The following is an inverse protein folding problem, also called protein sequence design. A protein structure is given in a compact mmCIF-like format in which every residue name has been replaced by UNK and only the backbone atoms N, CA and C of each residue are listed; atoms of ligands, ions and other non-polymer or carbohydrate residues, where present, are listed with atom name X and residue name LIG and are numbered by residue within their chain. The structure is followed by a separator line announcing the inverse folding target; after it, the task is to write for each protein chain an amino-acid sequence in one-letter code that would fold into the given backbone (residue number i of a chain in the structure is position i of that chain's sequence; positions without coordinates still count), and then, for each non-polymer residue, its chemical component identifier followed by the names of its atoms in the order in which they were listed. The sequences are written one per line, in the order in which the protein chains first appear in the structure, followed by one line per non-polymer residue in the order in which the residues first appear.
data_IF_497791766306
#
_entry.id   IF_497791766306
#
_cell.length_a   1.000
_cell.length_b   1.000
_cell.length_c   1.000
_cell.angle_alpha   90.00
_cell.angle_beta   90.00
_cell.angle_gamma   90.00
#
_symmetry.space_group_name_H-M   'P 1'
#
loop_
_entity.id
_entity.type
_entity.pdbx_description
1 polymer ?
#
# COMPACT_ATOMS: atom_id res chain seq x y z
N UNK A 1 7.73 29.43 39.79
CA UNK A 1 8.09 30.13 38.37
C UNK A 1 7.88 28.31 37.91
N UNK A 2 6.38 28.87 36.78
CA UNK A 2 6.30 27.68 36.11
C UNK A 2 7.28 27.01 35.71
N UNK A 3 6.79 25.71 35.27
CA UNK A 3 7.70 25.13 34.41
C UNK A 3 7.62 25.27 33.06
N UNK A 4 9.11 25.62 32.28
CA UNK A 4 9.27 26.38 30.79
C UNK A 4 8.55 25.26 29.66
N UNK A 5 7.80 25.51 28.80
CA UNK A 5 7.37 24.73 28.07
C UNK A 5 8.19 24.23 27.45
N UNK A 6 8.72 22.65 27.51
CA UNK A 6 10.15 22.01 26.58
C UNK A 6 9.42 21.41 24.95
N UNK A 7 9.64 22.08 24.17
CA UNK A 7 9.56 22.00 22.54
C UNK A 7 10.09 20.06 22.82
N UNK A 8 9.37 19.29 22.24
CA UNK A 8 9.37 17.72 21.70
C UNK A 8 9.42 17.93 20.53
N UNK A 9 10.19 16.94 19.72
CA UNK A 9 10.09 16.87 18.07
C UNK A 9 8.77 15.94 17.67
N UNK A 10 8.21 16.03 16.86
CA UNK A 10 6.78 15.24 16.34
C UNK A 10 7.71 13.64 15.52
N UNK A 11 8.83 14.15 15.00
CA UNK A 11 9.01 12.80 14.03
C UNK A 11 10.71 13.07 14.06
N UNK A 12 11.60 12.55 14.17
CA UNK A 12 12.55 12.03 13.91
C UNK A 12 13.35 12.49 12.47
N UNK A 13 13.83 13.76 12.60
CA UNK A 13 14.06 14.90 11.53
C UNK A 13 15.49 13.95 10.66
N UNK A 14 16.27 13.31 11.06
CA UNK A 14 17.27 12.74 10.79
C UNK A 14 17.14 11.43 10.18
N UNK A 15 16.09 10.63 10.28
CA UNK A 15 15.96 9.13 9.97
C UNK A 15 14.87 9.60 8.27
N UNK A 16 14.02 10.65 8.56
CA UNK A 16 13.26 11.37 7.23
C UNK A 16 14.05 11.55 6.62
N UNK A 17 15.00 12.70 6.33
CA UNK A 17 16.12 13.07 6.08
C UNK A 17 16.89 11.88 5.20
N UNK A 18 17.28 11.10 5.88
CA UNK A 18 18.15 9.91 5.34
C UNK A 18 17.28 9.26 4.38
N UNK A 19 15.87 8.85 4.26
CA UNK A 19 15.15 7.88 3.74
C UNK A 19 15.16 8.59 2.26
N UNK A 20 14.32 10.36 2.17
CA UNK A 20 14.19 11.13 1.51
C UNK A 20 15.46 11.29 0.10
N UNK A 21 16.55 11.49 0.57
CA UNK A 21 17.84 11.54 -0.01
C UNK A 21 18.35 9.81 -0.53
N UNK A 22 18.02 8.59 -0.41
CA UNK A 22 17.86 7.55 -0.73
C UNK A 22 16.99 7.44 -1.76
N UNK A 23 15.34 8.52 -1.64
CA UNK A 23 14.51 7.96 -2.67
C UNK A 23 14.94 9.10 -3.99
N UNK A 24 15.47 10.30 -3.37
CA UNK A 24 16.03 11.17 -4.44
C UNK A 24 16.92 10.77 -5.62
N UNK A 25 17.84 10.02 -4.76
CA UNK A 25 18.81 9.34 -5.28
C UNK A 25 18.65 8.40 -6.48
N UNK A 26 17.24 7.44 -5.96
CA UNK A 26 16.05 6.48 -6.89
C UNK A 26 15.81 6.89 -8.24
N UNK A 27 15.11 7.82 -7.64
CA UNK A 27 14.45 8.64 -8.92
C UNK A 27 15.61 9.28 -10.02
N UNK A 28 16.49 9.77 -9.35
CA UNK A 28 17.38 10.61 -10.24
C UNK A 28 18.02 9.50 -11.25
N UNK A 29 18.01 8.35 -10.20
CA UNK A 29 18.65 7.09 -11.55
C UNK A 29 17.36 6.56 -12.45
N UNK A 30 16.06 6.57 -12.01
CA UNK A 30 15.04 6.26 -12.86
C UNK A 30 14.95 7.19 -14.27
N UNK A 31 15.31 8.62 -13.87
CA UNK A 31 15.12 9.53 -14.41
C UNK A 31 16.49 10.06 -15.47
N UNK A 32 17.94 9.59 -15.48
CA UNK A 32 18.89 9.22 -16.18
C UNK A 32 18.76 9.07 -16.93
N UNK A 33 17.73 6.78 -17.11
CA UNK A 33 17.23 6.42 -18.20
C UNK A 33 16.69 6.50 -18.42
N UNK A 34 16.43 7.14 -19.90
CA UNK A 34 15.34 7.31 -20.74
C UNK A 34 14.71 5.72 -21.71
N UNK A 35 15.62 5.01 -21.45
CA UNK A 35 15.25 4.27 -22.96
C UNK A 35 14.62 2.78 -22.26
N UNK A 36 14.53 2.90 -20.82
CA UNK A 36 13.85 1.46 -20.26
C UNK A 36 12.81 2.04 -19.65
N UNK A 37 11.67 1.29 -20.06
CA UNK A 37 10.12 1.10 -20.05
C UNK A 37 10.11 0.29 -18.22
N UNK A 38 10.88 -0.19 -17.86
CA UNK A 38 10.49 -1.43 -16.51
C UNK A 38 11.50 -1.41 -15.91
N UNK A 39 12.04 -1.08 -14.83
CA UNK A 39 12.58 -0.72 -13.79
C UNK A 39 12.68 -1.98 -12.40
N UNK A 40 13.73 -2.55 -12.13
CA UNK A 40 13.68 -3.37 -10.55
C UNK A 40 14.59 -2.29 -9.73
N UNK A 41 13.20 -2.32 -8.36
CA UNK A 41 13.79 -1.54 -7.15
C UNK A 41 13.15 -1.89 -5.76
N UNK A 42 14.17 -2.10 -5.27
CA UNK A 42 14.30 -3.04 -3.65
C UNK A 42 14.18 -1.21 -2.93
N UNK A 43 14.11 -0.67 -3.18
CA UNK A 43 13.54 0.87 -2.77
C UNK A 43 12.52 1.36 -2.11
N UNK A 44 11.32 0.97 -3.15
CA UNK A 44 10.10 1.42 -2.84
C UNK A 44 9.57 0.56 -1.63
N UNK A 45 8.29 1.52 -1.15
CA UNK A 45 7.87 1.23 0.02
C UNK A 45 7.52 0.00 -0.07
N UNK A 46 6.17 -0.23 -1.19
CA UNK A 46 5.40 -1.52 -1.61
C UNK A 46 6.59 -2.53 -1.69
N UNK A 47 7.47 -2.41 -1.86
CA UNK A 47 8.95 -3.70 -1.89
C UNK A 47 8.97 -3.54 -0.68
N UNK A 48 9.02 -2.55 0.20
CA UNK A 48 9.57 -2.81 1.81
C UNK A 48 8.26 -3.84 2.31
N UNK A 49 7.27 -3.56 2.08
CA UNK A 49 6.35 -4.08 2.71
C UNK A 49 6.24 -5.81 2.04
N UNK A 50 6.71 -6.01 1.16
CA UNK A 50 6.56 -7.36 0.67
C UNK A 50 6.28 -7.44 -0.89
N UNK A 51 5.80 -6.42 -1.80
CA UNK A 51 5.45 -6.06 -3.03
C UNK A 51 6.24 -6.73 -3.95
N UNK A 52 5.92 -6.43 -5.55
CA UNK A 52 6.35 -6.71 -6.53
C UNK A 52 7.70 -5.81 -6.92
N UNK A 53 9.08 -6.20 -7.27
CA UNK A 53 10.38 -5.48 -7.23
C UNK A 53 10.57 -4.97 -8.71
N UNK A 54 9.79 -5.48 -9.26
CA UNK A 54 9.23 -5.01 -10.80
C UNK A 54 8.33 -3.60 -11.63
N UNK A 55 9.02 -3.12 -11.40
CA UNK A 55 7.74 -1.72 -11.72
C UNK A 55 7.74 -0.96 -12.96
N UNK A 56 6.53 -0.66 -14.10
CA UNK A 56 6.83 0.13 -15.20
C UNK A 56 7.29 1.59 -14.62
N UNK A 57 8.07 2.34 -15.46
CA UNK A 57 8.72 3.16 -15.33
C UNK A 57 7.57 4.72 -14.31
N UNK A 58 6.74 4.79 -15.00
CA UNK A 58 5.50 5.65 -14.54
C UNK A 58 5.43 5.51 -12.78
N UNK A 59 4.63 4.10 -12.99
CA UNK A 59 3.93 3.90 -11.52
C UNK A 59 5.58 3.74 -10.35
N UNK A 60 6.50 3.59 -10.83
CA UNK A 60 7.78 3.64 -9.56
C UNK A 60 8.43 5.52 -9.97
N UNK A 61 8.31 5.79 -11.00
CA UNK A 61 8.49 7.61 -10.57
C UNK A 61 7.00 7.80 -9.30
N UNK A 62 5.62 7.84 -9.88
CA UNK A 62 4.96 8.03 -9.00
C UNK A 62 4.86 7.65 -7.27
N UNK A 63 5.38 6.51 -7.30
CA UNK A 63 5.24 6.20 -5.94
C UNK A 63 6.59 6.77 -4.93
N UNK A 64 7.90 6.57 -5.76
CA UNK A 64 9.01 7.30 -5.19
C UNK A 64 8.28 8.90 -5.13
N UNK A 65 7.80 9.57 -5.83
CA UNK A 65 7.57 11.11 -5.56
C UNK A 65 6.41 11.04 -4.48
N UNK A 66 5.60 10.16 -4.43
CA UNK A 66 4.33 10.15 -3.66
C UNK A 66 5.34 10.37 -2.39
N UNK A 67 6.22 9.24 -1.98
CA UNK A 67 7.04 8.62 -0.54
C UNK A 67 7.54 10.40 -0.12
N UNK A 68 8.74 10.93 -0.78
CA UNK A 68 9.61 11.60 -1.17
C UNK A 68 8.52 13.05 -0.79
N UNK A 69 7.25 13.26 -1.34
CA UNK A 69 6.11 14.39 -0.86
C UNK A 69 5.66 14.08 0.88
N UNK A 70 5.37 12.80 1.15
CA UNK A 70 5.13 12.62 2.40
C UNK A 70 6.02 12.88 3.37
N UNK A 71 7.48 12.48 2.97
CA UNK A 71 8.38 12.67 4.11
C UNK A 71 8.55 14.66 4.15
N UNK A 72 8.54 15.14 2.84
CA UNK A 72 9.02 16.49 3.02
C UNK A 72 7.91 16.97 4.00
N UNK A 73 6.24 16.75 3.60
CA UNK A 73 5.16 16.93 4.65
C UNK A 73 6.15 16.99 6.27
N UNK A 74 6.01 15.75 6.79
CA UNK A 74 6.17 15.68 8.25
C UNK A 74 7.48 16.42 8.51
N UNK A 75 8.46 16.25 7.50
CA UNK A 75 9.72 17.20 7.91
C UNK A 75 9.33 18.81 8.00
N UNK A 76 8.31 19.45 7.32
CA UNK A 76 7.79 20.66 7.39
C UNK A 76 6.82 20.54 8.62
N UNK A 77 6.16 19.70 8.47
CA UNK A 77 5.32 20.12 10.25
C UNK A 77 6.25 20.25 11.58
N UNK A 78 7.12 19.55 11.48
CA UNK A 78 7.95 19.33 12.59
C UNK A 78 8.71 20.89 12.77
N UNK A 79 9.25 21.15 11.59
CA UNK A 79 10.23 22.55 11.46
C UNK A 79 9.39 24.09 11.91
N UNK A 80 7.85 23.68 11.62
CA UNK A 80 6.51 24.57 11.32
C UNK A 80 6.52 24.56 13.06
N UNK A 81 6.38 23.41 13.90
CA UNK A 81 5.76 23.27 15.02
C UNK A 81 6.40 23.80 16.03
N UNK A 82 8.10 23.61 15.71
CA UNK A 82 9.39 24.35 16.23
C UNK A 82 9.33 25.51 16.07
N UNK A 83 8.89 26.26 15.36
CA UNK A 83 8.54 27.81 15.09
C UNK A 83 7.41 28.51 15.91
N UNK A 84 6.43 27.40 15.86
CA UNK A 84 5.38 28.47 16.25
C UNK A 84 5.67 28.29 18.02
N UNK A 85 6.84 26.98 18.59
CA UNK A 85 6.78 27.18 19.68
C UNK A 85 7.92 27.96 20.49
N UNK A 86 8.65 28.57 19.47
CA UNK A 86 10.26 29.90 19.64
C UNK A 86 9.07 31.25 19.42
N UNK A 87 8.32 31.07 18.92
CA UNK A 87 7.35 32.56 18.54
C UNK A 87 6.47 32.65 19.78
N UNK A 88 5.60 31.26 20.44
CA UNK A 88 5.18 31.67 21.48
C UNK A 88 6.27 32.19 23.05
N UNK A 89 7.09 31.54 22.92
CA UNK A 89 8.34 31.32 23.74
C UNK A 89 8.63 32.71 23.85
N UNK A 90 8.93 33.48 22.80
CA UNK A 90 9.62 34.63 22.20
C UNK A 90 8.71 36.25 23.02
N UNK A 91 9.09 36.95 23.95
CA UNK A 91 8.14 38.70 24.09
C UNK A 91 8.91 39.77 23.40
N UNK A 92 9.66 39.37 22.04
CA UNK A 92 9.77 40.18 21.40
C UNK A 92 8.85 40.60 20.19
N UNK A 93 8.81 41.94 19.71
CA UNK A 93 7.75 42.06 18.76
C UNK A 93 8.14 41.99 17.60
N UNK A 94 9.27 41.39 17.04
CA UNK A 94 9.30 40.83 15.43
C UNK A 94 10.02 39.80 15.96
N UNK A 95 9.57 38.52 15.00
CA UNK A 95 10.42 36.99 14.95
C UNK A 95 10.17 36.70 14.00
N UNK A 96 11.77 36.13 13.51
CA UNK A 96 12.31 35.26 12.31
C UNK A 96 11.94 34.52 12.09
N UNK A 97 10.91 33.79 11.03
CA UNK A 97 10.18 32.70 10.61
C UNK A 97 11.39 32.30 9.16
N UNK A 98 11.68 31.29 9.05
CA UNK A 98 12.38 30.41 8.12
C UNK A 98 11.32 29.37 7.52
N UNK A 99 10.78 28.75 7.92
CA UNK A 99 10.36 27.71 7.42
C UNK A 99 8.93 28.11 7.06
N UNK A 100 8.13 29.19 7.39
CA UNK A 100 7.00 29.48 6.55
C UNK A 100 6.70 29.85 5.17
N UNK A 101 8.22 30.56 5.11
CA UNK A 101 8.27 31.16 3.46
C UNK A 101 9.29 30.50 2.89
N UNK A 102 9.97 29.19 3.18
CA UNK A 102 11.41 28.80 2.79
C UNK A 102 12.44 29.67 3.08
N UNK A 103 12.39 30.72 3.22
CA UNK A 103 13.57 31.45 3.63
C UNK A 103 13.13 32.58 4.82
N UNK A 104 14.77 32.79 5.64
CA UNK A 104 14.14 33.78 6.20
C UNK A 104 13.56 35.49 6.31
N UNK A 105 12.43 35.72 6.90
CA UNK A 105 12.06 36.70 6.77
C UNK A 105 11.64 37.06 8.28
N UNK A 106 11.61 38.56 8.74
CA UNK A 106 11.37 39.15 9.83
C UNK A 106 10.03 39.61 9.78
N UNK A 107 8.92 38.69 10.81
CA UNK A 107 7.47 39.27 10.34
C UNK A 107 7.44 39.94 12.60
N UNK A 108 5.74 40.33 12.07
CA UNK A 108 5.53 41.16 13.45
C UNK A 108 4.97 39.57 14.32
N UNK A 109 5.24 39.63 15.30
CA UNK A 109 5.15 38.60 16.72
C UNK A 109 3.72 37.68 16.43
N UNK A 110 2.86 38.74 16.58
CA UNK A 110 1.86 37.83 16.54
C UNK A 110 0.88 37.82 14.65
N UNK A 111 1.36 38.40 13.96
CA UNK A 111 1.07 37.76 12.36
C UNK A 111 1.92 36.37 12.11
N UNK A 112 3.22 36.49 12.72
CA UNK A 112 3.96 35.03 12.78
C UNK A 112 3.28 34.04 13.53
N UNK A 113 2.87 33.81 14.60
CA UNK A 113 2.19 33.16 15.55
C UNK A 113 0.36 32.83 14.83
N UNK A 114 -0.35 33.77 14.23
CA UNK A 114 -1.93 33.45 13.06
C UNK A 114 -1.26 32.72 11.82
N UNK A 115 0.01 33.15 11.33
CA UNK A 115 0.42 32.35 10.17
C UNK A 115 0.78 31.02 10.27
N UNK A 116 1.73 30.88 11.42
CA UNK A 116 2.17 29.58 11.94
C UNK A 116 1.25 28.52 12.61
N UNK A 117 0.15 29.14 13.11
CA UNK A 117 -0.82 28.10 13.56
C UNK A 117 -1.66 28.08 12.12
N UNK A 118 -1.98 28.65 11.59
CA UNK A 118 -2.87 28.43 10.35
C UNK A 118 -1.89 26.90 9.45
N UNK A 119 -0.87 27.74 9.22
CA UNK A 119 -0.07 26.41 8.42
C UNK A 119 0.42 25.06 8.99
N UNK A 120 0.18 25.07 10.30
CA UNK A 120 0.60 24.29 11.20
C UNK A 120 -0.51 23.28 11.71
N UNK A 121 -2.11 23.99 11.56
CA UNK A 121 -2.93 23.33 11.55
C UNK A 121 -3.12 23.00 10.05
N UNK A 122 -2.96 23.12 9.20
CA UNK A 122 -3.21 23.15 7.55
C UNK A 122 -2.40 21.51 7.44
N UNK A 123 -1.24 21.52 7.58
CA UNK A 123 -0.30 20.49 7.85
C UNK A 123 -0.81 19.42 8.78
N UNK A 124 -0.90 19.55 9.93
CA UNK A 124 -1.98 18.15 10.96
C UNK A 124 -3.02 17.55 10.52
N UNK A 125 -4.05 18.31 10.09
CA UNK A 125 -4.83 18.05 8.92
C UNK A 125 -4.88 17.28 8.04
N UNK A 126 -4.03 17.48 7.17
CA UNK A 126 -3.59 16.66 6.27
C UNK A 126 -2.74 15.32 6.33
N UNK A 127 -1.87 15.29 7.16
CA UNK A 127 -1.23 14.27 7.81
C UNK A 127 -2.02 13.71 8.96
N UNK A 128 -2.86 13.80 9.18
CA UNK A 128 -3.80 13.18 10.45
C UNK A 128 -4.77 12.54 9.10
N UNK A 129 -5.58 13.28 8.69
CA UNK A 129 -7.08 12.53 7.26
C UNK A 129 -6.33 11.82 6.70
N UNK A 130 -4.80 11.65 6.14
CA UNK A 130 -3.92 10.66 5.33
C UNK A 130 -3.82 9.45 6.14
N UNK A 131 -3.09 9.27 7.14
CA UNK A 131 -3.28 8.51 8.34
C UNK A 131 -4.14 7.87 8.58
N UNK A 132 -5.39 8.07 8.76
CA UNK A 132 -6.62 8.17 9.28
C UNK A 132 -6.98 6.67 7.95
N UNK A 133 -6.82 7.44 6.72
CA UNK A 133 -7.47 7.05 5.56
C UNK A 133 -6.56 5.31 4.98
N UNK A 134 -5.07 6.07 5.56
CA UNK A 134 -3.68 4.66 5.36
C UNK A 134 -4.82 3.78 6.67
N UNK A 135 -4.64 4.20 7.27
CA UNK A 135 -5.41 2.79 8.70
C UNK A 135 -6.66 2.15 8.24
N UNK A 136 -7.63 2.97 7.24
CA UNK A 136 -8.63 2.93 6.85
C UNK A 136 -8.61 1.33 5.75
N UNK A 137 -7.93 1.52 4.73
CA UNK A 137 -7.38 1.05 4.31
C UNK A 137 -6.60 -0.27 4.42
N UNK A 138 -5.69 -0.09 5.42
CA UNK A 138 -5.11 -0.93 6.01
C UNK A 138 -5.73 -2.27 6.88
N UNK A 139 -7.00 -1.27 7.44
CA UNK A 139 -7.93 -2.26 7.87
C UNK A 139 -8.60 -2.91 6.94
N UNK A 140 -9.12 -2.32 6.23
CA UNK A 140 -9.89 -3.18 5.21
C UNK A 140 -8.68 -4.24 4.14
N UNK A 141 -7.70 -3.99 3.96
CA UNK A 141 -7.10 -5.12 3.04
C UNK A 141 -6.68 -5.88 4.55
N UNK A 142 -6.06 -5.65 5.23
CA UNK A 142 -5.63 -6.85 6.89
C UNK A 142 -7.10 -7.42 6.73
N UNK A 143 -8.57 -7.12 6.35
CA UNK A 143 -9.61 -7.83 6.87
C UNK A 143 -10.41 -7.78 8.47
N UNK A 144 -11.39 -7.14 8.27
CA UNK A 144 -12.63 -7.83 9.09
C UNK A 144 -13.84 -6.70 10.15
N UNK A 145 -14.55 -6.43 8.94
CA UNK A 145 -15.96 -6.29 10.26
C UNK A 145 -17.31 -6.78 9.09
N UNK A 146 -17.44 -7.49 8.29
CA UNK A 146 -18.59 -8.28 8.02
C UNK A 146 -18.31 -9.25 7.73
N UNK A 147 -18.29 -10.42 8.24
CA UNK A 147 -18.25 -12.14 8.34
C UNK A 147 -16.60 -12.72 8.56
N UNK A 148 -17.02 -13.68 9.43
CA UNK A 148 -15.60 -14.12 10.23
C UNK A 148 -14.01 -14.71 9.61
N UNK A 149 -13.24 -14.22 10.36
CA UNK A 149 -11.83 -14.61 10.60
C UNK A 149 -10.37 -13.58 11.46
N UNK A 150 -10.34 -14.80 12.64
CA UNK A 150 -9.57 -14.33 13.84
C UNK A 150 -8.00 -14.13 13.56
N UNK A 151 -7.21 -13.85 14.29
CA UNK A 151 -5.67 -13.11 13.78
C UNK A 151 -4.62 -14.38 13.80
N UNK A 152 -3.37 -13.91 12.49
CA UNK A 152 -2.38 -14.55 12.66
C UNK A 152 -1.01 -14.15 13.09
N UNK A 153 -1.10 -13.39 14.01
CA UNK A 153 -0.08 -12.81 15.00
C UNK A 153 -0.09 -13.33 16.23
N UNK A 154 1.02 -13.97 16.97
CA UNK A 154 1.08 -14.45 18.00
C UNK A 154 0.64 -13.34 19.26
N UNK A 155 0.48 -12.37 19.66
CA UNK A 155 -0.22 -11.85 20.15
C UNK A 155 -1.87 -10.97 19.98
N UNK A 156 -2.36 -11.74 18.82
CA UNK A 156 -3.04 -11.64 18.98
C UNK A 156 -4.29 -12.65 18.04
N UNK A 157 -4.63 -13.96 18.79
CA UNK A 157 -5.39 -15.35 18.24
C UNK A 157 -5.99 -15.58 17.03
N UNK A 158 -5.91 -16.37 16.06
CA UNK A 158 -6.05 -17.16 15.28
C UNK A 158 -7.07 -16.99 14.27
N UNK A 159 -5.80 -16.74 13.00
CA UNK A 159 -6.81 -16.46 11.50
C UNK A 159 -6.09 -18.33 11.10
N UNK A 160 -7.40 -19.11 10.25
CA UNK A 160 -6.78 -20.37 9.29
C UNK A 160 -5.94 -19.68 8.05
N UNK A 161 -5.05 -20.43 7.85
CA UNK A 161 -4.20 -20.47 6.64
C UNK A 161 -4.68 -21.04 5.55
N UNK A 162 -4.23 -21.56 4.12
CA UNK A 162 -4.63 -22.65 3.08
C UNK A 162 -3.31 -23.08 3.33
N UNK A 163 -2.99 -23.90 3.77
CA UNK A 163 -2.26 -25.60 4.29
C UNK A 163 -1.22 -25.57 5.16
N UNK A 164 -1.85 -26.75 6.12
CA UNK A 164 -1.51 -26.98 6.96
C UNK A 164 0.02 -27.16 7.82
N UNK A 165 1.19 -27.08 6.64
CA UNK A 165 2.65 -27.25 7.04
C UNK A 165 3.37 -26.43 5.92
N UNK A 166 4.28 -25.53 6.08
CA UNK A 166 5.45 -25.37 5.23
C UNK A 166 5.46 -24.51 4.53
N UNK A 167 6.92 -23.70 4.37
CA UNK A 167 7.32 -21.83 3.98
C UNK A 167 6.84 -22.10 2.20
N UNK A 168 6.15 -21.30 2.07
CA UNK A 168 6.32 -20.99 0.39
C UNK A 168 7.91 -19.89 -0.08
N UNK A 169 8.70 -20.34 -0.49
CA UNK A 169 9.84 -19.78 -1.42
C UNK A 169 9.75 -19.53 -2.73
N UNK A 170 9.92 -18.43 -3.23
CA UNK A 170 9.65 -18.07 -4.71
C UNK A 170 11.45 -18.35 -5.01
N UNK A 171 11.20 -19.27 -6.20
CA UNK A 171 11.83 -20.11 -7.08
C UNK A 171 12.09 -21.29 -7.02
N UNK A 172 11.18 -22.15 -6.26
CA UNK A 172 11.14 -23.19 -6.14
C UNK A 172 10.27 -23.86 -7.45
N UNK A 173 9.32 -23.21 -8.15
CA UNK A 173 8.45 -23.56 -9.06
C UNK A 173 8.79 -23.60 -10.70
N UNK A 174 10.31 -22.97 -10.75
CA UNK A 174 10.84 -23.38 -11.86
C UNK A 174 11.71 -24.46 -11.83
N UNK A 175 12.11 -25.25 -10.68
CA UNK A 175 12.72 -25.98 -10.33
C UNK A 175 11.62 -27.72 -10.55
N UNK A 176 10.20 -27.58 -10.21
CA UNK A 176 9.20 -28.30 -10.41
C UNK A 176 8.99 -28.40 -11.07
N UNK A 177 9.36 -27.72 -12.43
CA UNK A 177 8.89 -28.19 -14.40
C UNK A 177 10.13 -28.80 -14.45
N UNK A 178 11.36 -29.11 -13.90
CA UNK A 178 12.56 -29.77 -14.03
C UNK A 178 12.07 -31.09 -13.25
N UNK A 179 11.87 -31.04 -12.00
CA UNK A 179 11.55 -32.23 -11.34
C UNK A 179 10.91 -33.58 -11.71
N UNK A 180 9.57 -32.89 -12.45
CA UNK A 180 8.48 -33.63 -13.90
C UNK A 180 8.44 -33.78 -14.60
N UNK A 181 9.77 -33.12 -15.36
CA UNK A 181 10.13 -33.76 -16.32
C UNK A 181 11.24 -34.83 -16.73
N UNK A 182 12.06 -34.76 -15.27
CA UNK A 182 13.36 -35.62 -14.32
C UNK A 182 12.40 -37.10 -14.43
N UNK A 183 10.85 -36.93 -14.02
CA UNK A 183 10.45 -37.66 -13.45
C UNK A 183 9.73 -38.30 -14.29
N UNK A 184 8.71 -37.72 -15.60
CA UNK A 184 8.71 -38.42 -16.29
C UNK A 184 9.55 -39.35 -17.22
N UNK A 185 10.91 -38.71 -17.24
CA UNK A 185 12.23 -39.64 -17.68
C UNK A 185 12.31 -40.72 -17.49
N UNK A 186 12.04 -40.79 -15.76
CA UNK A 186 12.43 -41.98 -14.63
C UNK A 186 11.38 -42.91 -14.78
N UNK A 187 9.69 -42.65 -14.88
CA UNK A 187 8.85 -43.38 -15.34
C UNK A 187 8.76 -44.06 -17.14
N UNK A 188 9.64 -43.11 -17.99
CA UNK A 188 10.00 -44.05 -19.43
C UNK A 188 10.81 -44.72 -19.19
N UNK A 189 12.35 -44.46 -18.55
CA UNK A 189 13.28 -45.54 -18.38
C UNK A 189 12.40 -47.10 -17.35
N UNK A 190 11.80 -46.63 -16.43
CA UNK A 190 11.39 -47.22 -15.83
C UNK A 190 10.24 -48.65 -16.28
N UNK A 191 9.50 -47.98 -17.39
CA UNK A 191 7.94 -48.56 -17.87
C UNK A 191 9.26 -49.15 -19.39
N UNK A 192 10.09 -48.86 -19.62
CA UNK A 192 11.36 -49.60 -20.73
C UNK A 192 11.87 -50.54 -20.18
N UNK A 193 12.43 -50.61 -18.93
CA UNK A 193 12.99 -51.61 -18.40
C UNK A 193 12.01 -52.85 -17.83
N UNK A 194 10.71 -52.66 -17.59
CA UNK A 194 10.08 -53.62 -17.15
C UNK A 194 9.00 -53.83 -18.17
N UNK A 195 9.16 -54.02 -19.46
CA UNK A 195 8.74 -54.39 -20.75
C UNK A 195 6.56 -53.44 -20.85
N UNK A 196 6.97 -52.87 -20.07
CA UNK A 196 5.19 -52.26 -20.66
C UNK A 196 5.17 -51.54 -21.26
N UNK A 197 4.72 -52.29 -22.47
CA UNK A 197 3.98 -51.31 -23.57
C UNK A 197 3.12 -49.87 -23.50
N UNK A 198 3.78 -48.88 -23.26
CA UNK A 198 3.29 -47.39 -23.25
C UNK A 198 2.75 -47.29 -24.59
N UNK A 199 0.84 -46.60 -24.44
CA UNK A 199 -0.07 -46.28 -25.36
C UNK A 199 0.18 -45.95 -26.61
N UNK A 200 1.77 -45.19 -26.77
CA UNK A 200 2.24 -45.53 -28.24
C UNK A 200 3.08 -46.04 -28.55
N UNK A 201 2.85 -47.49 -28.19
CA UNK A 201 3.54 -48.41 -28.83
C UNK A 201 2.85 -49.86 -29.38
N UNK A 202 1.70 -49.92 -28.97
CA UNK A 202 0.55 -50.22 -29.70
C UNK A 202 -0.09 -49.73 -30.79
N UNK A 203 0.07 -50.78 -32.42
CA UNK A 203 -0.67 -50.33 -33.07
C UNK A 203 -1.99 -50.39 -32.87
N UNK A 204 -3.12 -49.49 -33.64
CA UNK A 204 -4.42 -49.58 -33.68
C UNK A 204 -4.70 -48.22 -34.55
N UNK A 205 -5.54 -49.13 -35.12
CA UNK A 205 -6.36 -47.97 -35.92
C UNK A 205 -6.52 -46.14 -35.61
N UNK A 206 -6.59 -45.26 -36.65
CA UNK A 206 -6.32 -44.22 -36.25
C UNK A 206 -7.58 -43.68 -35.10
N UNK A 207 -8.66 -43.83 -35.77
CA UNK A 207 -9.77 -43.39 -35.49
C UNK A 207 -10.06 -43.66 -33.78
N UNK A 208 -10.06 -44.77 -33.29
CA UNK A 208 -9.97 -45.72 -32.02
C UNK A 208 -9.10 -44.79 -31.37
N UNK A 209 -7.36 -44.82 -31.84
CA UNK A 209 -6.86 -43.73 -30.82
C UNK A 209 -7.47 -42.03 -30.67
N UNK A 210 -8.04 -41.92 -31.80
CA UNK A 210 -8.40 -40.18 -31.68
C UNK A 210 -9.44 -39.95 -30.96
N UNK A 211 -10.67 -40.70 -31.02
CA UNK A 211 -11.67 -41.20 -29.92
C UNK A 211 -10.81 -40.85 -28.41
N UNK A 212 -10.40 -41.57 -27.60
CA UNK A 212 -9.88 -41.97 -26.33
C UNK A 212 -9.31 -39.91 -26.34
N UNK A 213 -8.30 -39.83 -27.19
CA UNK A 213 -7.91 -38.64 -27.13
C UNK A 213 -9.19 -37.06 -27.31
N UNK A 214 -9.85 -37.35 -27.92
CA UNK A 214 -11.17 -36.81 -28.20
C UNK A 214 -12.03 -36.54 -26.86
N UNK A 215 -12.41 -37.54 -26.59
CA UNK A 215 -13.32 -37.38 -25.28
C UNK A 215 -12.84 -37.38 -24.31
N UNK A 216 -10.82 -37.25 -24.19
CA UNK A 216 -10.28 -37.52 -23.29
C UNK A 216 -10.35 -35.78 -22.71
N UNK A 217 -9.78 -35.09 -24.41
CA UNK A 217 -9.99 -33.46 -24.16
C UNK A 217 -11.22 -32.56 -23.78
N UNK A 218 -12.41 -33.14 -24.17
CA UNK A 218 -13.67 -32.93 -24.30
C UNK A 218 -13.57 -32.65 -22.45
N UNK A 219 -13.30 -33.86 -22.11
CA UNK A 219 -13.71 -34.08 -20.20
C UNK A 219 -12.94 -33.07 -19.68
N UNK A 220 -11.21 -33.04 -20.39
CA UNK A 220 -9.93 -32.25 -19.70
C UNK A 220 -10.89 -30.51 -19.91
N UNK A 221 -11.55 -30.36 -21.51
CA UNK A 221 -12.23 -28.85 -21.49
C UNK A 221 -13.40 -28.56 -20.42
N UNK A 222 -14.04 -29.72 -20.42
CA UNK A 222 -15.21 -29.35 -19.20
C UNK A 222 -14.72 -28.96 -18.03
N UNK A 223 -13.68 -29.89 -17.27
CA UNK A 223 -13.27 -30.11 -16.11
C UNK A 223 -12.26 -28.47 -15.93
N UNK A 224 -11.97 -28.09 -17.11
CA UNK A 224 -11.32 -26.66 -17.20
C UNK A 224 -12.43 -25.21 -17.27
N UNK A 225 -12.87 -25.34 -18.01
CA UNK A 225 -14.52 -24.47 -17.75
C UNK A 225 -14.99 -25.05 -16.55
N UNK A 226 -15.48 -25.98 -15.59
CA UNK A 226 -15.67 -26.27 -14.59
C UNK A 226 -14.47 -25.32 -13.59
N UNK A 227 -13.46 -25.69 -13.58
CA UNK A 227 -12.14 -24.59 -12.85
C UNK A 227 -11.96 -23.45 -13.41
N UNK A 228 -12.79 -22.79 -14.17
CA UNK A 228 -12.87 -21.03 -14.64
C UNK A 228 -14.17 -20.67 -14.13
N UNK A 229 -15.07 -21.41 -14.25
CA UNK A 229 -16.42 -20.90 -13.47
C UNK A 229 -16.38 -21.20 -11.74
N UNK A 230 -16.33 -20.42 -11.31
CA UNK A 230 -15.75 -21.14 -9.70
C UNK A 230 -14.38 -20.87 -8.98
N UNK A 231 -13.42 -20.54 -9.79
CA UNK A 231 -12.26 -19.75 -8.93
C UNK A 231 -12.40 -19.12 -8.05
N UNK A 232 -11.93 -19.82 -6.58
CA UNK A 232 -12.28 -19.38 -5.65
C UNK A 232 -10.89 -18.16 -5.31
N UNK A 233 -10.58 -17.82 -6.44
CA UNK A 233 -9.37 -16.83 -6.59
C UNK A 233 -10.22 -15.55 -7.13
N UNK A 234 -10.97 -15.74 -8.11
CA UNK A 234 -11.97 -15.03 -8.93
C UNK A 234 -12.98 -14.57 -8.01
N UNK A 235 -13.62 -15.07 -7.29
CA UNK A 235 -14.47 -14.63 -5.90
C UNK A 235 -14.01 -13.95 -4.92
N UNK A 236 -12.63 -14.49 -4.13
CA UNK A 236 -12.45 -12.87 -3.79
C UNK A 236 -11.95 -12.02 -4.56
N UNK A 237 -10.94 -12.03 -5.40
CA UNK A 237 -10.81 -10.41 -6.08
C UNK A 237 -12.40 -9.91 -7.07
N UNK A 238 -13.14 -10.28 -6.26
CA UNK A 238 -14.46 -9.67 -6.65
C UNK A 238 -15.00 -9.23 -5.19
N UNK A 239 -15.00 -9.71 -4.45
CA UNK A 239 -15.18 -9.74 -2.88
C UNK A 239 -14.00 -8.75 -2.57
N UNK A 240 -13.02 -9.00 -2.76
CA UNK A 240 -12.32 -7.52 -2.28
C UNK A 240 -12.34 -6.10 -3.17
N UNK A 241 -12.86 -6.42 -4.38
CA UNK A 241 -12.96 -5.05 -4.98
C UNK A 241 -14.32 -4.72 -4.72
N UNK A 242 -15.82 -5.51 -4.15
CA UNK A 242 -16.76 -4.87 -4.15
C UNK A 242 -16.67 -4.52 -2.58
N UNK A 243 -16.03 -5.10 -1.41
CA UNK A 243 -15.67 -4.51 -0.65
C UNK A 243 -14.87 -2.89 -0.30
N UNK A 244 -13.49 -3.21 -1.34
CA UNK A 244 -12.83 -2.01 -1.96
C UNK A 244 -14.16 -0.47 -2.19
N UNK A 245 -14.73 -0.68 -2.95
CA UNK A 245 -15.95 0.36 -3.47
C UNK A 245 -16.72 0.53 -2.46
N UNK A 246 -17.09 -0.40 -1.40
CA UNK A 246 -18.54 0.18 0.22
C UNK A 246 -17.50 0.53 0.77
N UNK A 247 -16.03 0.53 1.22
CA UNK A 247 -15.13 1.30 1.69
C UNK A 247 -15.29 2.64 1.08
N UNK A 248 -14.94 2.72 -0.05
CA UNK A 248 -14.89 4.35 -0.33
C UNK A 248 -16.10 5.06 -0.28
N UNK A 249 -17.09 4.25 -0.81
CA UNK A 249 -18.43 4.80 -0.60
C UNK A 249 -18.61 5.26 1.07
N UNK A 250 -18.24 4.38 1.92
CA UNK A 250 -18.31 4.74 3.19
C UNK A 250 -17.81 6.31 4.02
N UNK A 251 -16.08 6.14 3.09
CA UNK A 251 -15.11 7.04 3.38
C UNK A 251 -16.30 8.59 2.85
N UNK A 252 -16.55 8.18 1.73
CA UNK A 252 -17.25 9.55 1.02
C UNK A 252 -18.11 9.80 1.39
N UNK A 253 -19.22 9.47 1.90
CA UNK A 253 -20.35 9.16 3.02
C UNK A 253 -19.90 9.80 4.76
N UNK A 254 -18.70 9.34 4.96
CA UNK A 254 -18.31 9.97 6.35
C UNK A 254 -17.73 11.42 5.69
N UNK A 255 -16.98 11.76 4.83
CA UNK A 255 -16.42 12.94 4.25
C UNK A 255 -17.54 14.13 4.38
N UNK A 256 -18.44 13.49 3.42
CA UNK A 256 -19.71 14.51 3.04
C UNK A 256 -20.22 15.12 4.79
N UNK A 257 -20.49 13.81 5.68
CA UNK A 257 -21.19 14.17 6.84
C UNK A 257 -20.08 15.04 7.88
N UNK A 258 -19.28 14.62 8.04
CA UNK A 258 -18.01 15.35 8.54
C UNK A 258 -18.46 17.04 8.35
N UNK A 259 -17.98 17.19 6.41
CA UNK A 259 -18.30 18.32 6.51
C UNK A 259 -19.66 19.63 6.44
N UNK A 260 -20.70 18.47 6.84
CA UNK A 260 -22.01 19.10 6.75
C UNK A 260 -21.75 19.66 9.18
N UNK A 261 -21.07 18.71 9.09
CA UNK A 261 -21.00 19.02 10.36
C UNK A 261 -19.82 20.30 11.20
N UNK A 262 -19.23 20.35 10.02
CA UNK A 262 -18.14 21.45 10.06
C UNK A 262 -18.41 22.80 9.47
N UNK A 263 -19.48 22.45 8.87
CA UNK A 263 -20.15 23.53 8.11
C UNK A 263 -21.40 23.74 9.37
N UNK A 264 -21.95 23.49 10.23
CA UNK A 264 -23.22 23.50 11.36
C UNK A 264 -22.27 24.35 12.26
N UNK A 265 -21.12 23.62 12.85
CA UNK A 265 -20.06 24.57 13.73
C UNK A 265 -19.54 25.63 13.61
N UNK A 266 -19.18 25.78 11.98
CA UNK A 266 -18.78 27.12 11.71
C UNK A 266 -19.83 28.15 11.43
N UNK A 267 -20.89 27.38 11.64
CA UNK A 267 -22.53 28.64 11.60
C UNK A 267 -22.31 29.06 13.08
N UNK A 268 -22.40 27.64 13.71
CA UNK A 268 -22.43 28.09 15.22
C UNK A 268 -21.80 29.14 16.20
N UNK A 269 -20.50 29.06 15.32
CA UNK A 269 -19.06 30.34 15.94
C UNK A 269 -19.11 31.29 15.17
N UNK A 270 -19.75 31.48 14.13
CA UNK A 270 -19.71 32.65 13.37
C UNK A 270 -21.00 33.66 14.16
N UNK A 271 -21.86 33.22 14.82
CA UNK A 271 -23.22 33.80 15.23
C UNK A 271 -24.13 34.17 14.20
N UNK A 272 -23.98 33.53 12.90
CA UNK A 272 -24.90 33.92 11.96
C UNK A 272 -26.71 33.41 11.99
N UNK A 273 -27.02 33.08 13.29
CA UNK A 273 -28.31 32.68 13.73
C UNK A 273 -28.19 33.41 15.12
N UNK A 274 -27.80 34.23 15.50
CA UNK A 274 -28.25 35.05 16.81
C UNK A 274 -28.71 36.24 16.67
N UNK A 275 -29.78 36.27 15.60
CA UNK A 275 -30.58 37.51 15.10
C UNK A 275 -31.35 37.33 16.85
N UNK A 276 -30.92 38.26 17.85
CA UNK A 276 -31.94 38.34 19.23
C UNK A 276 -32.79 39.12 18.58
N UNK A 277 -34.35 38.69 19.14
CA UNK A 277 -35.23 39.64 18.42
C UNK A 277 -34.87 40.94 19.78
#
# INVERSE_FOLDING_TARGET
RSKRCKWKPSVDVEVCMGRKRVLDEELERVRADRNSIIFESDVCLSVQLGGNRVFKRQDLVDELMYEIRELGQRIDLNNIDRELHDAYATRKEYFESKYLHGYSLLLWTNNARMALEMRQSRLCALSVSKEVVDDILDWMLEGWYFGERESQFKVLGYVPTIKATGKVRAGQDQISSVAQVVAKMKTRANNRRNNIATAQSTQGLMIEKAWEVEVGAQQKLESLKVARDGNEHEHMLNETETTLKFGIFMMTLMYFRAMTFLKREQKSWAGEGDEIG
#
